data_IF_762840093815
#
_entry.id   IF_762840093815
#
_cell.length_a   1.000
_cell.length_b   1.000
_cell.length_c   1.000
_cell.angle_alpha   90.00
_cell.angle_beta   90.00
_cell.angle_gamma   90.00
#
_symmetry.space_group_name_H-M   'P 1'
#
loop_
_entity.id
_entity.type
_entity.pdbx_description
1 polymer ?
#
# COMPACT_ATOMS: atom_id res chain seq x y z
N UNK A 1 5.03 -27.92 -9.46
CA UNK A 1 4.53 -26.77 -10.64
C UNK A 1 3.22 -25.93 -10.23
N UNK A 2 2.22 -26.45 -10.29
CA UNK A 2 0.77 -25.64 -10.03
C UNK A 2 0.53 -24.98 -8.64
N UNK A 3 1.65 -24.95 -7.65
CA UNK A 3 1.41 -25.00 -6.44
C UNK A 3 1.83 -23.30 -6.13
N UNK A 4 3.30 -22.97 -7.10
CA UNK A 4 4.11 -22.06 -7.72
C UNK A 4 3.46 -20.82 -8.60
N UNK A 5 2.66 -21.35 -9.32
CA UNK A 5 1.79 -20.65 -10.28
C UNK A 5 0.64 -19.82 -9.11
N UNK A 6 0.37 -20.55 -8.60
CA UNK A 6 -0.68 -20.25 -7.43
C UNK A 6 -0.58 -18.88 -6.54
N UNK A 7 0.73 -19.16 -6.43
CA UNK A 7 1.37 -18.50 -5.10
C UNK A 7 1.89 -17.27 -5.91
N UNK A 8 2.14 -17.26 -7.38
CA UNK A 8 2.48 -15.85 -7.81
C UNK A 8 1.16 -15.04 -8.83
N UNK A 9 0.27 -15.48 -8.62
CA UNK A 9 -1.18 -14.97 -9.12
C UNK A 9 -1.55 -13.74 -8.02
N UNK A 10 -1.11 -14.90 -6.63
CA UNK A 10 -1.87 -14.52 -5.20
C UNK A 10 -1.23 -12.86 -5.46
N UNK A 11 0.44 -13.10 -5.49
CA UNK A 11 1.45 -11.69 -5.52
C UNK A 11 1.18 -11.24 -6.21
N UNK A 12 1.07 -11.01 -7.42
CA UNK A 12 0.39 -10.33 -8.55
C UNK A 12 -0.37 -9.77 -8.39
N UNK A 13 -1.26 -10.31 -7.86
CA UNK A 13 -2.88 -9.80 -7.48
C UNK A 13 -3.14 -8.29 -6.26
N UNK A 14 -2.08 -8.62 -5.03
CA UNK A 14 -1.72 -7.93 -3.81
C UNK A 14 -0.91 -6.87 -4.10
N UNK A 15 0.08 -6.89 -5.55
CA UNK A 15 1.03 -5.52 -5.89
C UNK A 15 0.01 -5.15 -6.75
N UNK A 16 -0.78 -4.91 -7.28
CA UNK A 16 -1.26 -4.13 -8.10
C UNK A 16 -2.42 -3.36 -7.65
N UNK A 17 -3.23 -4.25 -6.21
CA UNK A 17 -3.88 -2.98 -5.24
C UNK A 17 -3.09 -2.46 -4.33
N UNK A 18 -1.58 -3.01 -3.98
CA UNK A 18 -1.06 -1.98 -3.12
C UNK A 18 -0.82 -0.68 -3.71
N UNK A 19 -0.06 -0.66 -5.24
CA UNK A 19 0.05 0.23 -5.83
C UNK A 19 -1.16 1.27 -6.24
N UNK A 20 -2.03 0.24 -6.49
CA UNK A 20 -3.11 1.18 -6.88
C UNK A 20 -4.03 2.22 -5.67
N UNK A 21 -3.70 1.65 -4.78
CA UNK A 21 -4.19 2.58 -3.25
C UNK A 21 -2.97 3.32 -2.92
N UNK A 22 -1.96 3.03 -3.08
CA UNK A 22 -0.35 3.75 -3.30
C UNK A 22 -0.64 5.08 -3.53
N UNK A 23 -0.49 4.95 -4.99
CA UNK A 23 -1.14 6.18 -5.98
C UNK A 23 -1.93 6.76 -5.89
N UNK A 24 -3.43 6.54 -5.66
CA UNK A 24 -4.57 6.61 -5.25
C UNK A 24 -4.32 8.01 -4.16
N UNK A 25 -3.83 7.10 -2.98
CA UNK A 25 -3.89 7.77 -1.68
C UNK A 25 -3.22 9.51 -2.08
N UNK A 26 -1.54 8.90 -2.70
CA UNK A 26 -0.91 9.96 -3.26
C UNK A 26 -1.03 11.43 -3.98
N UNK A 27 -2.20 11.17 -5.09
CA UNK A 27 -3.03 11.92 -5.97
C UNK A 27 -3.91 12.48 -4.83
N UNK A 28 -4.63 12.21 -4.26
CA UNK A 28 -5.84 12.88 -3.25
C UNK A 28 -4.82 13.35 -2.17
N UNK A 29 -3.20 13.04 -1.97
CA UNK A 29 -3.15 13.79 -0.89
C UNK A 29 -3.05 15.66 -1.17
N UNK A 30 -3.00 15.80 -2.37
CA UNK A 30 -2.96 17.39 -2.88
C UNK A 30 -4.28 17.97 -2.62
N UNK A 31 -5.10 17.33 -3.00
CA UNK A 31 -6.71 18.16 -2.69
C UNK A 31 -7.46 18.19 -1.04
N UNK A 32 -6.91 17.27 -0.39
CA UNK A 32 -6.99 17.37 0.99
C UNK A 32 -7.14 18.80 1.43
N UNK A 33 -8.34 19.08 2.00
CA UNK A 33 -8.27 20.71 2.84
C UNK A 33 -6.86 20.81 4.18
N UNK A 34 -6.26 21.85 3.28
CA UNK A 34 -5.07 22.60 4.01
C UNK A 34 -3.90 22.72 3.43
N UNK A 35 -2.96 23.22 3.97
CA UNK A 35 -1.39 23.57 2.57
C UNK A 35 -1.19 22.30 2.02
N UNK A 36 -0.94 22.14 1.01
CA UNK A 36 -0.68 20.80 0.33
C UNK A 36 0.74 20.67 0.38
N UNK A 37 1.90 21.78 0.22
CA UNK A 37 3.19 21.19 0.82
C UNK A 37 3.17 20.54 2.33
N UNK A 38 2.43 21.05 3.28
CA UNK A 38 2.52 20.38 4.63
C UNK A 38 1.93 19.02 4.67
N UNK A 39 0.68 18.96 3.92
CA UNK A 39 0.21 17.82 3.30
C UNK A 39 1.44 16.44 2.78
N UNK A 40 2.09 17.05 1.98
CA UNK A 40 2.95 16.12 1.45
C UNK A 40 4.70 16.19 2.19
N UNK A 41 4.32 16.84 3.40
CA UNK A 41 5.85 17.02 4.37
C UNK A 41 5.34 16.26 5.35
N UNK A 42 4.04 15.74 5.80
CA UNK A 42 3.63 15.06 7.08
C UNK A 42 3.96 13.56 6.05
N UNK A 43 3.01 13.02 4.89
CA UNK A 43 3.43 11.95 4.19
C UNK A 43 4.27 11.59 3.92
N UNK A 44 5.34 12.52 3.69
CA UNK A 44 6.91 12.22 3.60
C UNK A 44 7.51 11.51 4.95
N UNK A 45 7.17 12.57 6.12
CA UNK A 45 7.79 11.64 7.09
C UNK A 45 6.70 10.42 7.71
N UNK A 46 5.20 10.09 7.76
CA UNK A 46 5.10 9.27 7.98
C UNK A 46 5.14 8.10 7.59
N UNK A 47 6.28 7.94 5.84
CA UNK A 47 6.92 6.62 5.71
C UNK A 47 8.15 6.48 6.46
N UNK A 48 8.69 6.98 7.50
CA UNK A 48 9.93 6.69 8.07
C UNK A 48 9.32 5.70 9.71
N UNK A 49 8.28 6.04 9.93
CA UNK A 49 7.93 5.24 10.94
C UNK A 49 7.42 4.03 10.82
N UNK A 50 6.92 4.21 9.41
CA UNK A 50 6.14 2.39 9.00
C UNK A 50 7.13 1.74 8.30
N UNK A 51 8.64 2.34 8.12
CA UNK A 51 9.52 1.19 8.65
C UNK A 51 9.70 0.34 9.83
N UNK A 52 9.53 1.31 10.57
CA UNK A 52 9.91 0.55 12.15
C UNK A 52 9.04 0.09 12.33
N UNK A 53 7.80 0.25 12.45
CA UNK A 53 6.33 -0.57 12.48
C UNK A 53 6.31 -2.00 12.24
N UNK A 54 6.65 -2.03 10.58
CA UNK A 54 6.97 -3.06 9.76
C UNK A 54 7.76 -4.00 10.65
N UNK A 55 9.44 -3.32 10.46
CA UNK A 55 10.18 -4.38 11.11
C UNK A 55 9.66 -4.68 12.49
N UNK A 56 9.44 -4.54 13.32
CA UNK A 56 8.91 -4.79 14.68
C UNK A 56 7.70 -5.73 14.46
N UNK A 57 6.69 -5.43 13.66
CA UNK A 57 5.52 -6.49 13.19
C UNK A 57 5.97 -7.83 12.84
N UNK A 58 7.04 -7.48 11.64
CA UNK A 58 7.79 -8.81 11.46
C UNK A 58 8.22 -9.65 12.71
N UNK A 59 9.04 -8.93 13.25
CA UNK A 59 9.50 -9.59 14.55
C UNK A 59 8.82 -10.05 15.39
N UNK A 60 7.36 -10.13 15.90
CA UNK A 60 7.08 -10.44 16.81
C UNK A 60 5.75 -11.14 16.13
N UNK A 61 4.89 -10.97 15.08
CA UNK A 61 4.01 -11.64 14.87
C UNK A 61 4.07 -13.00 13.62
N UNK A 62 5.61 -12.28 12.88
CA UNK A 62 5.58 -12.93 11.45
C UNK A 62 5.38 -12.48 10.08
N UNK A 63 5.10 -12.79 9.14
CA UNK A 63 5.30 -11.81 8.00
C UNK A 63 3.78 -11.84 6.89
N UNK A 64 3.46 -13.14 7.43
CA UNK A 64 1.94 -13.36 6.49
C UNK A 64 0.73 -12.40 7.45
N UNK A 65 0.71 -12.39 8.94
CA UNK A 65 -0.22 -11.47 9.60
C UNK A 65 -0.49 -10.12 10.04
N UNK A 66 1.45 -9.95 9.67
CA UNK A 66 1.54 -8.04 9.49
C UNK A 66 1.32 -7.52 8.13
N UNK A 67 1.55 -8.62 6.98
CA UNK A 67 0.93 -8.20 5.64
C UNK A 67 -0.94 -7.90 5.99
N UNK A 68 -1.30 -8.97 6.11
CA UNK A 68 -2.79 -9.18 6.22
C UNK A 68 -3.80 -8.17 7.22
N UNK A 69 -2.59 -7.85 8.15
CA UNK A 69 -3.20 -6.51 9.05
C UNK A 69 -3.03 -5.28 8.48
N UNK A 70 -1.91 -4.98 7.74
CA UNK A 70 -1.87 -3.74 7.05
C UNK A 70 -2.53 -3.53 5.75
N UNK A 71 -3.07 -4.90 5.58
CA UNK A 71 -3.67 -4.23 3.96
C UNK A 71 -5.34 -4.47 4.34
N UNK A 72 -5.54 -4.65 5.71
CA UNK A 72 -7.06 -4.79 6.39
C UNK A 72 -7.01 -3.75 6.98
N UNK A 73 -6.13 -2.79 7.73
CA UNK A 73 -6.12 -1.72 7.88
C UNK A 73 -6.27 -0.35 7.48
N UNK A 74 -5.66 -0.34 5.80
CA UNK A 74 -5.28 0.15 5.10
C UNK A 74 -6.92 0.26 4.30
N UNK A 75 -7.52 -1.00 3.80
CA UNK A 75 -8.89 -0.97 3.92
C UNK A 75 -9.81 -0.12 3.98
N UNK A 76 -10.23 -0.21 5.34
CA UNK A 76 -11.11 -0.05 6.53
C UNK A 76 -10.50 1.85 6.86
N UNK A 77 -8.75 2.17 6.87
CA UNK A 77 -8.83 3.98 6.77
C UNK A 77 -9.17 4.24 5.41
N UNK A 78 -9.14 3.95 4.13
CA UNK A 78 -10.01 4.07 3.08
C UNK A 78 -11.47 3.91 2.94
N UNK A 79 -12.52 2.93 3.53
CA UNK A 79 -13.50 3.14 3.56
C UNK A 79 -13.86 3.78 4.39
N UNK A 80 -13.63 4.27 5.79
CA UNK A 80 -13.74 5.07 6.91
C UNK A 80 -13.92 6.56 6.05
N UNK A 81 -13.30 7.00 4.73
CA UNK A 81 -13.41 8.19 4.29
C UNK A 81 -14.36 8.57 3.58
N UNK A 82 -14.94 7.01 3.05
CA UNK A 82 -16.57 7.49 2.50
C UNK A 82 -17.91 8.16 3.67
N UNK A 83 -17.77 8.08 4.68
CA UNK A 83 -18.70 8.27 5.46
C UNK A 83 -18.75 9.76 5.51
N UNK A 84 -17.19 10.17 5.69
CA UNK A 84 -17.24 11.35 6.21
C UNK A 84 -17.80 12.57 6.02
N UNK A 85 -18.54 13.37 6.92
CA UNK A 85 -19.24 14.58 5.91
C UNK A 85 -18.10 15.78 5.30
N UNK A 86 -18.18 16.70 4.83
CA UNK A 86 -17.30 17.94 4.15
C UNK A 86 -16.98 18.42 5.24
N UNK A 87 -17.71 18.48 6.59
CA UNK A 87 -17.21 20.15 7.52
C UNK A 87 -16.18 19.67 8.35
N UNK A 88 -15.51 18.00 8.25
CA UNK A 88 -14.49 17.79 9.25
C UNK A 88 -13.52 17.30 8.20
N UNK A 89 -12.94 18.39 7.63
CA UNK A 89 -11.41 17.70 7.02
C UNK A 89 -10.76 17.66 6.97
N UNK A 90 -10.26 17.82 8.40
CA UNK A 90 -8.85 16.91 9.25
C UNK A 90 -9.40 15.58 9.83
N UNK A 91 -10.66 15.33 9.71
CA UNK A 91 -10.73 13.57 9.99
C UNK A 91 -10.68 12.99 8.79
N UNK A 92 -10.80 13.46 7.31
CA UNK A 92 -9.83 12.79 6.33
C UNK A 92 -8.73 12.78 5.76
N UNK A 93 -8.30 13.96 6.20
CA UNK A 93 -6.85 14.06 6.60
C UNK A 93 -6.06 12.71 7.35
N UNK A 94 -6.52 13.18 8.26
CA UNK A 94 -5.86 11.80 9.29
C UNK A 94 -5.86 10.62 8.99
N UNK A 95 -7.47 10.03 8.62
CA UNK A 95 -7.53 8.74 7.65
C UNK A 95 -6.65 8.54 6.36
N UNK A 96 -6.72 9.22 5.68
CA UNK A 96 -5.66 9.63 4.33
C UNK A 96 -3.84 9.05 4.61
N UNK A 97 -3.84 9.79 5.79
CA UNK A 97 -2.19 9.55 5.96
C UNK A 97 -2.37 7.87 7.10
N UNK A 98 -3.14 7.67 7.60
CA UNK A 98 -3.18 6.51 7.79
C UNK A 98 -3.28 5.05 7.23
N UNK A 99 -4.15 5.16 6.29
CA UNK A 99 -4.09 4.87 4.93
C UNK A 99 -2.88 4.81 4.20
N UNK A 100 -1.66 5.58 3.77
CA UNK A 100 -1.09 5.92 3.38
C UNK A 100 0.24 5.50 4.14
N UNK A 101 0.44 4.94 5.65
CA UNK A 101 1.31 4.52 6.59
C UNK A 101 0.77 2.87 6.46
N UNK A 102 -0.25 2.68 5.86
CA UNK A 102 -0.59 1.18 5.85
C UNK A 102 0.08 0.66 4.45
N UNK A 103 -0.08 1.37 3.44
CA UNK A 103 -0.24 0.71 1.85
C UNK A 103 1.59 1.12 2.07
N UNK A 104 1.88 1.84 2.23
CA UNK A 104 3.68 1.90 2.51
C UNK A 104 4.23 0.42 3.35
N UNK A 105 3.97 0.32 4.47
CA UNK A 105 4.23 -0.57 5.08
C UNK A 105 4.06 -1.71 4.40
N UNK A 106 3.10 -2.29 3.79
CA UNK A 106 2.25 -3.43 2.60
C UNK A 106 3.46 -3.64 1.78
N UNK A 107 3.89 -2.47 1.12
CA UNK A 107 5.13 -2.50 -0.13
C UNK A 107 5.93 -3.80 0.15
N UNK A 108 6.77 -2.95 1.36
CA UNK A 108 7.80 -3.38 2.33
C UNK A 108 7.74 -5.15 2.54
N UNK A 109 6.82 -5.00 2.91
CA UNK A 109 6.31 -6.80 3.10
C UNK A 109 6.06 -7.56 1.82
N UNK A 110 5.37 -6.98 0.98
CA UNK A 110 5.53 -7.45 -0.01
C UNK A 110 6.80 -7.94 -1.29
N UNK A 111 7.91 -6.93 -1.17
CA UNK A 111 8.74 -6.90 -1.89
C UNK A 111 9.67 -8.31 -0.62
N UNK A 112 9.84 -8.03 0.38
CA UNK A 112 10.72 -8.92 1.12
C UNK A 112 9.88 -10.56 1.26
N UNK A 113 8.51 -10.63 1.23
CA UNK A 113 7.96 -12.07 1.16
C UNK A 113 8.35 -12.34 0.05
N UNK A 114 7.54 -11.66 -1.46
CA UNK A 114 8.34 -12.12 -2.37
C UNK A 114 10.22 -13.07 -2.44
N UNK A 115 10.67 -11.92 -2.08
CA UNK A 115 11.99 -12.30 -1.81
C UNK A 115 12.53 -13.57 -1.41
N UNK A 116 11.30 -14.22 -0.36
CA UNK A 116 11.71 -15.83 0.43
C UNK A 116 11.11 -16.76 -0.14
N UNK A 117 9.57 -16.60 -0.69
CA UNK A 117 9.07 -17.57 -1.28
C UNK A 117 9.30 -18.06 -2.52
N UNK A 118 10.39 -17.21 -3.34
CA UNK A 118 10.98 -17.63 -4.71
C UNK A 118 12.45 -18.08 -4.68
N UNK A 119 12.70 -19.34 -4.86
CA UNK A 119 14.08 -19.92 -4.92
C UNK A 119 14.74 -18.95 -6.07
N UNK A 120 16.45 -18.63 -5.70
CA UNK A 120 17.15 -17.52 -6.42
C UNK A 120 17.07 -17.45 -7.82
N UNK A 121 16.68 -18.62 -8.69
CA UNK A 121 17.01 -18.34 -10.26
C UNK A 121 15.59 -18.09 -10.78
N UNK A 122 14.49 -17.46 -10.26
CA UNK A 122 12.99 -17.28 -10.35
C UNK A 122 12.46 -16.23 -9.73
N UNK A 123 13.52 -15.51 -8.72
CA UNK A 123 13.40 -14.45 -7.93
C UNK A 123 13.10 -13.15 -8.92
N UNK A 124 14.20 -12.51 -9.20
CA UNK A 124 14.17 -11.60 -10.76
C UNK A 124 12.78 -11.45 -11.00
N UNK A 125 12.86 -12.60 -11.96
CA UNK A 125 11.56 -12.69 -12.68
C UNK A 125 10.72 -12.45 -12.53
N UNK A 126 10.38 -13.30 -11.29
CA UNK A 126 8.86 -13.32 -10.10
C UNK A 126 8.43 -11.37 -9.54
N UNK A 127 9.78 -11.06 -9.06
CA UNK A 127 9.79 -9.17 -9.14
C UNK A 127 9.49 -8.61 -10.13
N UNK A 128 10.10 -8.79 -11.24
CA UNK A 128 10.10 -8.35 -12.58
C UNK A 128 8.64 -8.28 -13.11
N UNK A 129 8.21 -9.75 -13.45
CA UNK A 129 6.70 -9.59 -13.45
C UNK A 129 5.59 -8.94 -12.32
N UNK A 130 5.88 -9.20 -11.16
CA UNK A 130 5.31 -8.34 -10.20
C UNK A 130 4.95 -7.11 -10.33
N UNK A 131 6.21 -6.27 -10.53
CA UNK A 131 6.52 -5.06 -10.97
C UNK A 131 5.55 -4.31 -11.75
N UNK A 132 5.71 -5.10 -13.09
CA UNK A 132 5.05 -4.73 -14.82
C UNK A 132 3.67 -4.76 -14.12
N UNK A 133 3.22 -5.85 -13.46
CA UNK A 133 1.59 -5.70 -13.35
C UNK A 133 1.54 -4.72 -12.19
N UNK A 134 1.94 -4.31 -11.32
CA UNK A 134 1.73 -3.36 -10.53
C UNK A 134 1.94 -2.10 -11.18
N UNK A 135 2.39 -1.67 -12.19
CA UNK A 135 2.00 -0.29 -13.02
C UNK A 135 0.57 -0.36 -13.33
N UNK A 136 0.16 -1.58 -13.92
CA UNK A 136 -1.46 -1.48 -14.35
C UNK A 136 -2.35 -0.76 -13.11
N UNK A 137 -1.92 -1.46 -11.98
CA UNK A 137 -2.73 -0.01 -10.99
C UNK A 137 -2.52 1.25 -10.71
N UNK A 138 -0.95 1.47 -10.84
CA UNK A 138 -0.70 2.79 -11.06
C UNK A 138 -1.13 3.41 -11.86
N UNK A 139 -1.83 3.13 -13.27
CA UNK A 139 -2.02 3.71 -13.91
C UNK A 139 -3.67 4.13 -14.03
N UNK A 140 -4.23 2.83 -13.62
CA UNK A 140 -5.54 2.64 -13.38
C UNK A 140 -5.88 4.01 -11.97
N UNK A 141 -5.13 4.71 -10.89
CA UNK A 141 -5.14 4.84 -9.74
C UNK A 141 -6.09 6.74 -10.03
N UNK A 142 -5.71 7.27 -11.45
CA UNK A 142 -5.99 9.03 -11.76
C UNK A 142 -7.04 8.50 -11.89
N UNK A 143 -7.53 7.45 -12.73
CA UNK A 143 -9.33 7.19 -13.57
C UNK A 143 -10.15 7.37 -12.79
N UNK A 144 -9.81 6.67 -11.16
CA UNK A 144 -10.76 6.56 -10.56
C UNK A 144 -11.16 8.07 -9.98
N UNK A 145 -10.24 9.33 -10.22
CA UNK A 145 -10.74 10.18 -9.14
C UNK A 145 -11.53 11.34 -10.55
N UNK A 146 -11.09 10.83 -11.49
CA UNK A 146 -11.51 12.02 -12.21
C UNK A 146 -12.87 11.11 -13.09
N UNK A 147 -13.43 10.04 -12.88
CA UNK A 147 -14.68 9.63 -12.93
C UNK A 147 -15.98 9.56 -11.96
#
# INVERSE_FOLDING_TARGET
MTKMRKRLLIMVYVWIISTFLYYALSYNINDLAGNAYLNVFIAGIVEFPSYAVVFWGIKQWGRRPTLFAHLVMGGVSCAAILPVPADMPWLSTTLAMVGKFCVTGSFRLLYLYTAEIFPTGVRNVTLGTCSMCARIGSILSPFIRDL
#
